data_IF_878605689531
#
_entry.id   IF_878605689531
#
_cell.length_a   1.000
_cell.length_b   1.000
_cell.length_c   1.000
_cell.angle_alpha   90.00
_cell.angle_beta   90.00
_cell.angle_gamma   90.00
#
_symmetry.space_group_name_H-M   'P 1'
#
loop_
_entity.id
_entity.type
_entity.pdbx_description
1 polymer ?
#
# COMPACT_ATOMS: atom_id res chain seq x y z
N UNK A 1 -10.79 -9.02 3.00
CA UNK A 1 -11.45 -9.90 3.42
C UNK A 1 -9.95 -11.34 3.65
N UNK A 2 -9.43 -12.12 2.49
CA UNK A 2 -8.38 -13.39 3.03
C UNK A 2 -7.56 -12.66 3.69
N UNK A 3 -6.88 -11.68 3.80
CA UNK A 3 -5.84 -11.20 4.63
C UNK A 3 -6.82 -11.15 5.97
N UNK A 4 -7.93 -10.24 6.53
CA UNK A 4 -8.67 -10.02 7.21
C UNK A 4 -8.88 -11.44 8.14
N UNK A 5 -9.24 -12.59 7.52
CA UNK A 5 -9.81 -13.89 7.73
C UNK A 5 -8.65 -14.29 8.77
N UNK A 6 -7.67 -14.24 7.87
CA UNK A 6 -6.46 -14.95 8.34
C UNK A 6 -5.85 -14.47 9.70
N UNK A 7 -5.51 -13.10 10.31
CA UNK A 7 -5.39 -12.13 10.74
C UNK A 7 -6.22 -12.57 12.02
N UNK A 8 -7.58 -12.30 12.17
CA UNK A 8 -8.41 -12.61 13.40
C UNK A 8 -8.00 -14.43 13.44
N UNK A 9 -8.68 -15.45 12.45
CA UNK A 9 -8.09 -16.46 12.80
C UNK A 9 -6.80 -16.63 13.54
N UNK A 10 -5.54 -16.27 13.23
CA UNK A 10 -4.62 -16.31 13.70
C UNK A 10 -4.20 -15.65 15.47
N UNK A 11 -5.50 -15.05 15.67
CA UNK A 11 -5.04 -14.17 16.75
C UNK A 11 -6.07 -15.32 17.90
N UNK A 12 -6.69 -16.50 17.69
CA UNK A 12 -7.78 -17.23 18.35
C UNK A 12 -9.49 -16.77 17.82
N UNK A 13 -9.54 -15.48 17.01
CA UNK A 13 -11.21 -15.13 17.05
C UNK A 13 -11.75 -16.42 16.23
N UNK A 14 -12.81 -16.18 15.95
CA UNK A 14 -13.79 -16.68 14.93
C UNK A 14 -13.92 -15.90 13.88
N UNK A 15 -13.89 -15.98 12.81
CA UNK A 15 -14.32 -14.46 11.64
C UNK A 15 -15.60 -15.19 10.70
N UNK A 16 -16.58 -14.66 10.57
CA UNK A 16 -17.31 -15.13 9.62
C UNK A 16 -17.32 -13.47 8.69
N UNK A 17 -18.17 -13.41 7.77
CA UNK A 17 -17.89 -12.54 6.19
C UNK A 17 -18.81 -12.40 5.50
N UNK A 18 -19.47 -11.22 4.86
CA UNK A 18 -20.29 -10.57 4.02
C UNK A 18 -19.78 -10.20 3.20
N UNK A 19 -19.77 -10.59 1.64
CA UNK A 19 -18.89 -9.68 0.30
C UNK A 19 -19.94 -8.36 -0.09
N UNK A 20 -19.38 -7.53 0.00
CA UNK A 20 -19.57 -7.04 -1.02
C UNK A 20 -19.71 -6.52 -2.11
N UNK A 21 -18.52 -6.78 -2.57
CA UNK A 21 -17.80 -6.58 -4.23
C UNK A 21 -16.76 -8.22 -4.18
N UNK A 22 -16.79 -8.11 -5.44
CA UNK A 22 -15.73 -9.47 -5.69
C UNK A 22 -14.68 -8.56 -7.34
N UNK A 23 -13.83 -8.66 -6.75
CA UNK A 23 -12.57 -7.65 -7.35
C UNK A 23 -11.93 -9.03 -8.45
N UNK A 24 -11.85 -8.78 -9.63
CA UNK A 24 -10.89 -9.64 -10.27
C UNK A 24 -9.48 -9.30 -10.09
N UNK A 25 -8.51 -9.50 -9.74
CA UNK A 25 -7.25 -9.30 -9.03
C UNK A 25 -6.26 -10.51 -8.86
N UNK A 26 -5.00 -9.89 -9.22
CA UNK A 26 -3.79 -10.77 -9.02
C UNK A 26 -2.54 -10.00 -8.88
N UNK A 27 -1.13 -10.58 -8.78
CA UNK A 27 -0.64 -9.42 -8.22
C UNK A 27 -0.09 -8.47 -8.44
N UNK A 28 -0.49 -7.97 -9.62
CA UNK A 28 -0.44 -6.23 -10.16
C UNK A 28 -1.23 -5.34 -9.83
N UNK A 29 -2.22 -5.83 -9.67
CA UNK A 29 -3.33 -5.10 -8.95
C UNK A 29 -4.63 -5.14 -9.79
N UNK A 30 -5.88 -4.38 -9.12
CA UNK A 30 -7.27 -4.83 -9.71
C UNK A 30 -7.84 -4.53 -10.99
N UNK A 31 -8.07 -5.45 -11.74
CA UNK A 31 -8.48 -5.42 -13.31
C UNK A 31 -9.70 -5.19 -13.21
N UNK A 32 -10.84 -5.47 -12.38
CA UNK A 32 -12.20 -5.04 -12.84
C UNK A 32 -12.84 -5.66 -11.22
N UNK A 33 -14.22 -4.66 -11.00
CA UNK A 33 -14.91 -5.13 -10.04
C UNK A 33 -16.51 -5.79 -10.18
N UNK A 34 -16.80 -6.39 -9.39
CA UNK A 34 -18.35 -7.25 -9.59
C UNK A 34 -18.66 -6.61 -8.21
N UNK A 35 -19.51 -5.77 -8.20
CA UNK A 35 -20.18 -4.95 -6.99
C UNK A 35 -21.17 -5.84 -6.68
N UNK A 36 -21.68 -6.28 -5.44
CA UNK A 36 -22.92 -7.38 -4.62
C UNK A 36 -24.04 -6.11 -4.83
N UNK A 37 -25.64 -6.39 -5.41
CA UNK A 37 -26.77 -6.09 -5.10
C UNK A 37 -26.89 -5.94 -3.48
N UNK A 38 -27.44 -4.71 -2.96
CA UNK A 38 -27.50 -4.64 -1.67
C UNK A 38 -28.30 -5.31 -0.64
N UNK A 39 -29.32 -6.53 -1.83
CA UNK A 39 -30.36 -7.03 -1.01
C UNK A 39 -29.31 -9.00 -0.77
N UNK A 40 -28.29 -8.89 -1.77
CA UNK A 40 -27.76 -9.89 -1.49
C UNK A 40 -26.81 -10.02 -0.46
N UNK A 41 -26.34 -9.02 -0.20
CA UNK A 41 -25.42 -8.09 0.87
C UNK A 41 -26.26 -8.43 2.47
N UNK A 42 -27.37 -7.71 2.34
CA UNK A 42 -28.30 -7.99 3.23
C UNK A 42 -28.39 -8.90 3.87
N UNK A 43 -28.63 -10.08 2.43
CA UNK A 43 -29.29 -11.55 3.01
C UNK A 43 -28.24 -12.19 3.58
N UNK A 44 -26.94 -12.20 3.22
CA UNK A 44 -25.35 -12.22 3.69
C UNK A 44 -25.46 -12.15 5.54
N UNK A 45 -25.39 -10.72 5.67
CA UNK A 45 -25.23 -10.55 7.20
C UNK A 45 -26.43 -11.01 8.07
N UNK A 46 -27.49 -10.89 7.78
CA UNK A 46 -29.05 -10.99 8.37
C UNK A 46 -28.83 -12.76 8.58
N UNK A 47 -28.52 -13.64 7.45
CA UNK A 47 -28.08 -14.81 7.98
C UNK A 47 -26.89 -15.33 8.74
N UNK A 48 -26.19 -14.36 8.95
CA UNK A 48 -24.74 -14.75 10.03
C UNK A 48 -25.26 -13.98 11.17
N UNK A 49 -25.70 -12.71 11.11
CA UNK A 49 -26.10 -12.30 12.40
C UNK A 49 -27.42 -12.96 13.35
N UNK A 50 -27.98 -13.22 12.14
CA UNK A 50 -28.85 -14.62 13.71
C UNK A 50 -28.32 -16.03 13.67
N UNK A 51 -27.40 -16.42 13.64
CA UNK A 51 -26.77 -17.24 13.99
C UNK A 51 -25.88 -17.42 14.77
N UNK A 52 -24.88 -16.32 14.58
CA UNK A 52 -23.44 -16.07 15.48
C UNK A 52 -23.37 -15.25 16.66
N UNK A 53 -24.37 -14.13 16.01
CA UNK A 53 -24.34 -13.01 16.94
C UNK A 53 -23.31 -12.18 17.06
N UNK A 54 -22.67 -11.85 16.07
CA UNK A 54 -21.24 -11.29 16.12
C UNK A 54 -21.24 -9.76 16.84
N UNK A 55 -20.02 -9.64 17.94
CA UNK A 55 -20.23 -8.65 18.78
C UNK A 55 -19.19 -7.31 18.07
N UNK A 56 -18.78 -7.51 17.69
CA UNK A 56 -17.58 -6.94 16.78
C UNK A 56 -17.98 -6.76 15.15
N UNK A 57 -17.73 -5.92 14.31
CA UNK A 57 -18.01 -6.10 13.08
C UNK A 57 -16.96 -4.80 12.46
N UNK A 58 -16.63 -5.60 11.48
CA UNK A 58 -15.37 -4.78 10.99
C UNK A 58 -15.95 -4.47 9.56
N UNK A 59 -15.49 -3.40 8.93
CA UNK A 59 -16.33 -2.85 7.64
C UNK A 59 -14.59 -2.56 6.84
N UNK A 60 -14.38 -2.83 5.82
CA UNK A 60 -14.06 -2.57 4.66
C UNK A 60 -14.40 -1.69 3.61
N UNK A 61 -14.04 -2.14 2.52
CA UNK A 61 -14.24 -1.53 1.09
C UNK A 61 -15.63 -1.28 1.01
N UNK A 62 -16.03 -0.19 1.10
CA UNK A 62 -18.02 -0.16 0.61
C UNK A 62 -18.17 0.50 -0.84
N UNK A 63 -18.15 0.32 -1.47
CA UNK A 63 -18.40 0.98 -3.45
C UNK A 63 -19.41 1.60 -3.52
N UNK A 64 -20.95 1.24 -3.32
CA UNK A 64 -22.10 1.29 -3.40
C UNK A 64 -22.64 2.01 -2.74
N UNK A 65 -23.46 3.19 -2.85
CA UNK A 65 -24.65 3.65 -1.68
C UNK A 65 -25.44 3.28 -1.04
N UNK A 66 -26.27 2.26 -1.96
CA UNK A 66 -27.36 1.56 -1.54
C UNK A 66 -26.77 0.37 -0.71
N UNK A 67 -25.33 -0.56 -0.82
CA UNK A 67 -25.06 -1.07 0.05
C UNK A 67 -24.50 -0.23 1.42
N UNK A 68 -23.86 0.77 1.42
CA UNK A 68 -23.29 1.30 2.36
C UNK A 68 -24.99 1.85 3.13
N UNK A 69 -26.17 1.58 2.79
CA UNK A 69 -27.11 2.26 3.57
C UNK A 69 -27.86 0.76 4.31
N UNK A 70 -27.57 -0.48 3.50
CA UNK A 70 -27.86 -1.53 3.90
C UNK A 70 -26.78 -1.75 5.35
N UNK A 71 -25.74 -1.36 5.08
CA UNK A 71 -25.01 -1.50 5.93
C UNK A 71 -25.12 -0.85 7.60
N UNK A 72 -25.47 0.61 7.16
CA UNK A 72 -26.00 1.54 8.59
C UNK A 72 -27.00 0.97 8.79
N UNK A 73 -27.99 0.48 7.99
CA UNK A 73 -29.52 0.05 8.48
C UNK A 73 -29.10 -1.10 9.70
N UNK A 74 -28.29 -2.01 9.30
CA UNK A 74 -28.06 -3.01 10.12
C UNK A 74 -27.12 -3.43 11.35
N UNK A 75 -26.26 -2.26 11.30
CA UNK A 75 -25.30 -1.79 12.32
C UNK A 75 -26.47 -1.21 13.33
N UNK A 76 -27.42 -0.41 12.79
CA UNK A 76 -28.61 0.63 14.09
C UNK A 76 -29.34 -0.58 14.12
N UNK A 77 -29.81 -1.83 13.52
CA UNK A 77 -30.82 -2.72 14.18
C UNK A 77 -30.77 -3.75 14.99
N UNK A 78 -29.12 -4.54 14.72
CA UNK A 78 -28.06 -4.94 15.28
C UNK A 78 -27.11 -4.29 16.75
N UNK A 79 -27.26 -3.20 16.68
CA UNK A 79 -26.04 -2.94 17.61
C UNK A 79 -25.07 -3.18 17.84
N UNK A 80 -24.22 -3.72 17.52
CA UNK A 80 -23.27 -4.49 17.72
C UNK A 80 -22.58 -3.54 19.09
N UNK A 81 -21.12 -4.06 19.91
CA UNK A 81 -20.83 -3.42 20.53
C UNK A 81 -19.87 -2.62 20.40
N UNK A 82 -18.77 -3.18 19.12
CA UNK A 82 -17.91 -2.70 18.56
C UNK A 82 -17.69 -2.70 17.38
N UNK A 83 -17.77 -1.33 16.26
CA UNK A 83 -17.65 -0.98 14.51
C UNK A 83 -16.57 -0.53 14.47
N UNK A 84 -15.57 -1.46 13.92
CA UNK A 84 -14.42 -1.03 13.12
C UNK A 84 -14.19 -0.83 11.52
N UNK A 85 -14.08 0.59 11.55
CA UNK A 85 -13.98 1.00 10.11
C UNK A 85 -12.73 1.14 9.26
N UNK A 86 -12.01 0.42 8.70
CA UNK A 86 -11.01 0.25 7.61
C UNK A 86 -11.14 0.79 6.38
N UNK A 87 -10.67 2.07 6.38
CA UNK A 87 -11.16 2.88 5.10
C UNK A 87 -10.20 2.89 3.76
N UNK A 88 -10.42 2.51 3.07
CA UNK A 88 -9.87 1.57 1.86
C UNK A 88 -10.09 2.96 0.48
N UNK A 89 -9.51 3.96 0.57
CA UNK A 89 -9.95 4.89 -0.69
C UNK A 89 -8.91 4.64 -2.14
N UNK A 90 -8.11 4.11 -1.76
CA UNK A 90 -7.18 3.97 -3.12
C UNK A 90 -6.51 2.86 -2.80
N UNK A 91 -6.25 2.23 -4.44
CA UNK A 91 -5.56 0.59 -4.49
C UNK A 91 -4.26 1.14 -3.92
N UNK A 92 -3.11 0.35 -4.47
CA UNK A 92 -1.90 -0.39 -4.19
C UNK A 92 -1.12 0.51 -5.46
N UNK A 93 -1.98 1.13 -6.52
CA UNK A 93 -1.27 1.60 -7.80
C UNK A 93 -1.74 3.03 -7.36
N UNK A 94 -2.58 3.63 -6.53
CA UNK A 94 -3.34 5.10 -6.12
C UNK A 94 -4.53 5.10 -6.78
N UNK A 95 -4.58 3.92 -7.42
CA UNK A 95 -6.44 3.96 -8.35
C UNK A 95 -7.55 4.33 -7.34
N UNK A 96 -8.41 5.59 -7.25
CA UNK A 96 -9.81 6.01 -6.48
C UNK A 96 -10.50 4.50 -6.12
N UNK A 97 -10.83 4.29 -5.13
CA UNK A 97 -11.85 3.12 -5.35
C UNK A 97 -13.19 3.40 -4.70
N UNK A 98 -13.09 4.47 -4.27
CA UNK A 98 -14.11 5.13 -4.12
C UNK A 98 -15.12 6.56 -4.54
N UNK A 99 -16.30 6.30 -4.94
CA UNK A 99 -16.82 7.47 -5.50
C UNK A 99 -17.00 8.36 -4.85
N UNK A 100 -17.10 9.61 -5.42
CA UNK A 100 -17.23 11.07 -3.74
C UNK A 100 -18.43 11.19 -3.48
N UNK A 101 -19.63 10.03 -3.77
CA UNK A 101 -21.01 10.57 -3.09
C UNK A 101 -20.77 9.01 -2.18
N UNK A 102 -20.23 7.64 -2.48
CA UNK A 102 -19.83 7.11 -1.31
C UNK A 102 -19.48 8.00 -0.05
N UNK A 103 -18.16 8.61 -0.22
CA UNK A 103 -17.16 8.74 0.55
C UNK A 103 -18.18 9.88 1.19
N UNK A 104 -19.24 10.93 0.64
CA UNK A 104 -20.03 11.42 1.61
C UNK A 104 -20.96 11.45 2.30
N UNK A 105 -21.67 10.13 2.16
CA UNK A 105 -21.93 9.05 3.17
C UNK A 105 -21.87 8.47 3.91
N UNK A 106 -20.38 8.04 3.62
CA UNK A 106 -19.41 7.13 4.87
C UNK A 106 -19.42 8.57 6.14
N UNK A 107 -19.02 9.58 5.74
CA UNK A 107 -18.89 11.01 6.58
C UNK A 107 -19.80 10.82 7.29
N UNK A 108 -21.27 10.70 6.28
CA UNK A 108 -22.59 11.60 7.28
C UNK A 108 -23.13 10.03 8.31
N UNK A 109 -23.25 9.55 7.70
CA UNK A 109 -23.96 8.18 7.90
C UNK A 109 -23.43 7.28 8.85
N UNK A 110 -22.13 6.50 8.27
CA UNK A 110 -21.20 5.08 8.68
C UNK A 110 -19.89 6.06 9.90
N UNK A 111 -19.61 7.17 9.69
CA UNK A 111 -18.49 7.41 10.53
C UNK A 111 -18.85 7.45 11.96
N UNK A 112 -20.33 8.27 12.31
CA UNK A 112 -20.51 8.50 13.95
C UNK A 112 -21.00 7.20 14.22
N UNK A 113 -21.02 6.03 13.48
CA UNK A 113 -21.77 5.04 14.22
C UNK A 113 -20.33 3.90 14.49
N UNK A 114 -18.93 4.39 14.18
CA UNK A 114 -17.86 3.71 14.32
C UNK A 114 -16.90 4.06 15.62
N UNK A 115 -16.59 2.40 16.38
CA UNK A 115 -15.93 3.13 17.47
C UNK A 115 -14.81 3.36 17.37
N UNK A 116 -13.92 2.69 16.12
CA UNK A 116 -12.66 3.06 15.68
C UNK A 116 -12.61 2.83 14.24
N UNK A 117 -11.88 3.79 13.39
CA UNK A 117 -11.39 4.23 12.54
C UNK A 117 -10.36 4.55 11.93
N UNK A 118 -9.76 3.55 11.01
CA UNK A 118 -8.00 3.53 10.64
C UNK A 118 -7.96 4.56 9.26
N UNK A 119 -7.42 5.14 9.26
CA UNK A 119 -6.86 6.17 7.85
C UNK A 119 -5.95 5.77 7.86
N UNK A 120 -5.60 6.32 6.54
CA UNK A 120 -4.17 6.39 5.96
C UNK A 120 -3.98 7.92 6.06
N UNK A 121 -2.55 9.09 6.49
CA UNK A 121 -2.16 10.00 6.76
C UNK A 121 -2.46 10.90 5.78
N UNK A 122 -2.25 10.56 4.95
CA UNK A 122 -1.88 10.98 2.98
C UNK A 122 -3.88 11.00 2.52
N UNK A 123 -4.87 10.25 3.03
CA UNK A 123 -6.07 10.17 2.64
C UNK A 123 -6.85 10.73 3.85
N UNK A 124 -6.45 11.72 4.61
CA UNK A 124 -7.22 11.29 6.11
C UNK A 124 -8.24 12.68 5.54
N UNK A 125 -7.86 13.82 4.90
CA UNK A 125 -8.47 14.91 4.40
C UNK A 125 -9.74 14.34 3.60
N UNK A 126 -9.59 13.66 2.68
CA UNK A 126 -10.17 12.75 1.53
C UNK A 126 -11.39 12.25 2.71
N UNK A 127 -11.11 11.67 3.89
CA UNK A 127 -11.97 10.70 4.48
C UNK A 127 -12.59 11.27 5.43
N UNK A 128 -12.40 12.16 5.72
CA UNK A 128 -13.02 12.98 7.31
C UNK A 128 -13.30 14.49 6.86
N UNK A 129 -12.91 14.69 5.52
CA UNK A 129 -13.36 16.48 5.63
C UNK A 129 -12.56 17.30 6.59
N UNK A 130 -13.43 18.25 6.95
CA UNK A 130 -12.53 18.78 8.32
C UNK A 130 -12.73 18.47 9.80
N UNK A 131 -13.53 17.49 10.06
CA UNK A 131 -13.78 17.13 11.19
C UNK A 131 -12.79 16.28 11.60
N UNK A 132 -12.89 16.79 13.39
CA UNK A 132 -12.24 15.96 14.17
C UNK A 132 -12.42 14.75 14.99
N UNK A 133 -12.66 13.87 14.73
CA UNK A 133 -13.59 12.47 14.96
C UNK A 133 -11.90 11.86 16.14
N UNK A 134 -12.58 11.58 17.03
CA UNK A 134 -11.91 11.30 18.36
C UNK A 134 -11.44 10.05 18.33
N UNK A 135 -12.19 8.96 17.70
CA UNK A 135 -11.79 7.36 17.61
C UNK A 135 -11.07 7.34 16.42
N UNK A 136 -10.77 8.50 15.49
CA UNK A 136 -9.78 8.24 14.31
C UNK A 136 -8.51 7.36 14.67
N UNK A 137 -7.74 6.68 14.08
CA UNK A 137 -6.44 5.93 14.11
C UNK A 137 -5.55 5.96 12.86
N UNK A 138 -4.56 6.91 12.80
CA UNK A 138 -3.64 6.82 11.52
C UNK A 138 -2.62 5.78 11.70
N UNK A 139 -2.69 5.52 10.12
CA UNK A 139 -1.69 4.16 10.06
C UNK A 139 -0.43 5.04 8.66
N UNK A 140 0.85 5.09 8.86
CA UNK A 140 1.64 5.41 7.45
C UNK A 140 1.46 4.84 6.59
N UNK A 141 1.69 6.33 5.66
CA UNK A 141 1.00 5.90 4.08
C UNK A 141 2.46 4.64 3.94
N UNK A 142 3.65 4.37 4.17
CA UNK A 142 4.82 3.58 4.40
C UNK A 142 4.82 2.06 4.20
N UNK A 143 3.35 1.98 5.00
CA UNK A 143 2.87 0.63 5.07
C UNK A 143 2.44 -0.24 4.07
N UNK A 144 3.29 -1.51 4.45
CA UNK A 144 2.78 -2.44 2.97
C UNK A 144 1.97 -2.95 2.93
N UNK A 145 1.37 -3.15 1.24
CA UNK A 145 0.19 -3.42 1.17
C UNK A 145 -0.56 -4.31 1.86
N UNK A 146 -1.93 -4.74 2.41
CA UNK A 146 -2.24 -5.03 3.11
C UNK A 146 -1.97 -5.42 4.98
N UNK A 147 -1.03 -4.30 5.50
CA UNK A 147 -0.59 -4.03 7.02
C UNK A 147 -1.52 -3.27 7.30
N UNK A 148 -2.72 -2.53 7.05
CA UNK A 148 -3.57 -1.58 7.26
C UNK A 148 -4.77 -2.58 7.61
N UNK A 149 -5.02 -3.79 6.95
CA UNK A 149 -6.23 -4.52 6.72
C UNK A 149 -5.64 -5.40 7.67
N UNK A 150 -4.73 -5.92 8.45
CA UNK A 150 -3.60 -6.57 9.10
C UNK A 150 -4.01 -6.04 11.07
N UNK A 151 -3.93 -4.78 10.66
CA UNK A 151 -3.89 -3.77 11.66
C UNK A 151 -5.43 -3.59 12.52
N UNK A 152 -6.90 -3.27 11.72
CA UNK A 152 -7.98 -2.91 11.83
C UNK A 152 -8.76 -4.54 11.95
N UNK A 153 -7.70 -5.31 11.48
CA UNK A 153 -8.68 -6.91 11.96
C UNK A 153 -8.09 -7.23 13.30
N UNK A 154 -6.76 -7.21 13.56
CA UNK A 154 -5.97 -7.44 14.58
C UNK A 154 -6.77 -7.05 15.88
N UNK A 155 -7.02 -5.42 15.58
CA UNK A 155 -8.15 -4.51 16.72
C UNK A 155 -9.33 -5.10 16.62
N UNK A 156 -9.98 -5.36 15.55
CA UNK A 156 -11.60 -6.08 15.87
C UNK A 156 -11.15 -7.65 16.68
N UNK A 157 -10.13 -8.26 16.41
CA UNK A 157 -10.00 -9.44 17.07
C UNK A 157 -9.37 -8.98 18.54
N UNK A 158 -9.19 -8.38 18.94
CA UNK A 158 -8.27 -8.44 20.20
C UNK A 158 -9.72 -8.06 21.07
N UNK A 159 -10.51 -6.87 20.66
CA UNK A 159 -11.74 -6.50 21.44
C UNK A 159 -12.86 -7.71 21.18
N UNK A 160 -12.68 -8.46 20.39
CA UNK A 160 -13.67 -9.52 20.48
C UNK A 160 -13.10 -10.38 21.74
N UNK A 161 -12.00 -10.28 21.56
CA UNK A 161 -11.13 -11.45 22.55
C UNK A 161 -11.42 -10.65 24.40
N UNK A 162 -11.96 -9.79 24.45
CA UNK A 162 -12.07 -8.73 25.21
C UNK A 162 -11.28 -7.89 26.08
N UNK A 163 -10.40 -7.30 24.82
CA UNK A 163 -9.47 -6.73 25.31
C UNK A 163 -10.37 -5.03 25.60
N UNK A 164 -9.69 -3.91 26.20
CA UNK A 164 -9.98 -2.69 25.75
C UNK A 164 -9.72 -2.03 24.84
N UNK A 165 -10.05 -1.15 24.50
CA UNK A 165 -9.25 -0.33 23.14
C UNK A 165 -8.15 0.19 23.27
N UNK A 166 -8.02 0.61 24.12
CA UNK A 166 -6.07 1.28 23.93
C UNK A 166 -5.29 -0.13 24.25
N UNK A 167 -5.27 -1.41 24.68
CA UNK A 167 -4.85 -2.83 24.74
C UNK A 167 -4.48 -3.10 23.52
N UNK A 168 -6.61 -3.49 22.88
CA UNK A 168 -6.37 -3.80 21.50
C UNK A 168 -5.40 -3.43 20.45
N UNK A 169 -5.21 -1.82 20.52
CA UNK A 169 -5.10 -1.06 19.62
C UNK A 169 -3.14 -1.58 19.79
N UNK A 170 -2.72 -1.51 21.06
CA UNK A 170 -1.01 -1.48 21.12
C UNK A 170 -0.93 -2.87 20.45
N UNK A 171 -1.44 -4.06 21.52
CA UNK A 171 -1.41 -5.60 20.62
C UNK A 171 -1.36 -5.44 19.27
N UNK A 172 -2.40 -4.73 18.43
CA UNK A 172 -2.31 -4.48 16.64
C UNK A 172 -1.15 -4.51 16.15
N UNK A 173 -0.85 -2.99 16.79
CA UNK A 173 0.68 -2.60 16.45
C UNK A 173 1.64 -3.59 16.31
N UNK A 174 1.82 -4.03 17.58
CA UNK A 174 2.98 -4.79 18.11
C UNK A 174 2.82 -6.16 16.74
N UNK A 175 1.35 -7.08 16.64
CA UNK A 175 1.11 -8.24 15.95
C UNK A 175 1.54 -7.87 14.72
N UNK A 176 1.48 -6.23 13.93
CA UNK A 176 1.82 -5.86 12.77
C UNK A 176 3.12 -5.99 12.45
N UNK A 177 4.20 -5.32 13.40
CA UNK A 177 5.11 -5.69 13.46
C UNK A 177 6.00 -6.49 13.58
N UNK A 178 6.01 -7.48 14.46
CA UNK A 178 6.47 -9.22 13.92
C UNK A 178 5.69 -9.45 13.09
N UNK A 179 4.77 -9.49 12.40
CA UNK A 179 4.43 -9.94 11.37
C UNK A 179 5.10 -9.54 9.80
N UNK A 180 5.76 -8.21 10.18
CA UNK A 180 6.61 -7.84 9.22
C UNK A 180 7.68 -8.71 8.67
N UNK A 181 7.97 -9.80 9.08
CA UNK A 181 9.22 -10.74 8.53
C UNK A 181 8.60 -11.49 7.18
N UNK A 182 8.78 -11.39 6.51
CA UNK A 182 8.25 -10.99 4.89
C UNK A 182 8.03 -12.79 4.72
N UNK A 183 7.27 -13.21 5.25
CA UNK A 183 6.68 -14.62 4.56
C UNK A 183 6.56 -14.50 3.58
N UNK A 184 7.74 -15.08 2.61
CA UNK A 184 7.26 -14.96 1.00
C UNK A 184 6.18 -15.83 0.65
N UNK A 185 4.82 -15.12 0.46
CA UNK A 185 3.59 -15.44 -0.32
C UNK A 185 4.44 -15.55 -1.80
N UNK A 186 3.08 -16.57 -2.26
CA UNK A 186 3.42 -17.24 -3.60
C UNK A 186 3.66 -15.33 -4.43
N UNK A 187 4.53 -15.23 -5.04
CA UNK A 187 4.90 -14.25 -6.25
C UNK A 187 4.32 -14.60 -7.31
N UNK A 188 3.53 -13.65 -7.79
CA UNK A 188 3.15 -14.08 -9.05
C UNK A 188 4.40 -13.69 -10.36
N UNK A 189 4.25 -14.56 -11.27
CA UNK A 189 5.31 -14.45 -12.38
C UNK A 189 5.83 -12.85 -13.31
N UNK A 190 5.45 -11.81 -12.95
CA UNK A 190 5.63 -10.62 -12.83
C UNK A 190 6.59 -10.18 -11.71
N UNK A 191 5.81 -10.09 -10.31
CA UNK A 191 6.35 -10.02 -9.41
C UNK A 191 8.03 -10.42 -9.16
N UNK A 192 7.88 -11.51 -9.18
CA UNK A 192 9.28 -12.56 -9.52
C UNK A 192 10.47 -11.72 -10.64
N UNK A 193 9.58 -11.50 -11.65
CA UNK A 193 10.85 -10.89 -13.11
C UNK A 193 11.25 -9.76 -12.31
N UNK A 194 10.02 -8.97 -11.87
CA UNK A 194 10.36 -7.41 -11.37
C UNK A 194 11.79 -7.72 -10.10
N UNK A 195 11.37 -8.09 -9.29
CA UNK A 195 12.55 -8.78 -8.45
C UNK A 195 13.80 -8.83 -8.66
N UNK A 196 13.69 -9.98 -9.74
CA UNK A 196 15.35 -10.19 -10.51
C UNK A 196 15.96 -9.15 -11.16
N UNK A 197 14.83 -8.23 -11.63
CA UNK A 197 15.82 -7.16 -12.69
C UNK A 197 15.77 -6.03 -11.41
N UNK A 198 15.24 -6.06 -10.18
CA UNK A 198 15.73 -5.03 -9.23
C UNK A 198 17.37 -6.00 -9.05
N UNK A 199 17.26 -6.81 -8.44
CA UNK A 199 18.39 -7.23 -7.75
C UNK A 199 19.85 -7.52 -9.26
N UNK A 200 19.58 -7.59 -10.59
CA UNK A 200 20.31 -6.77 -11.54
C UNK A 200 20.73 -5.58 -11.90
N UNK A 201 19.97 -4.86 -11.74
CA UNK A 201 20.10 -3.55 -11.16
C UNK A 201 21.03 -3.08 -10.72
N UNK A 202 20.70 -3.62 -9.21
CA UNK A 202 22.37 -3.43 -7.90
C UNK A 202 23.23 -4.23 -8.44
N UNK A 203 23.31 -5.14 -9.28
CA UNK A 203 24.59 -5.55 -9.69
C UNK A 203 24.93 -4.92 -10.73
N UNK A 204 24.70 -4.47 -11.59
CA UNK A 204 25.10 -4.15 -12.85
C UNK A 204 24.90 -2.21 -13.37
N UNK A 205 23.94 -1.94 -12.21
CA UNK A 205 23.59 -0.27 -12.40
C UNK A 205 25.40 0.82 -12.92
N UNK A 206 25.98 0.13 -12.54
CA UNK A 206 27.47 1.14 -12.95
C UNK A 206 28.20 0.80 -14.20
N UNK A 207 27.96 -0.10 -14.73
CA UNK A 207 28.47 -0.75 -15.77
C UNK A 207 27.93 -0.86 -16.78
N UNK A 208 26.46 -1.12 -16.76
CA UNK A 208 25.50 -1.03 -17.92
C UNK A 208 23.79 -0.61 -17.17
N UNK A 209 23.87 0.75 -18.08
CA UNK A 209 22.50 1.45 -18.44
C UNK A 209 21.51 0.89 -19.39
N UNK A 210 21.89 -0.16 -20.19
CA UNK A 210 20.70 -0.21 -21.12
C UNK A 210 19.30 -1.25 -20.68
N UNK A 211 18.53 -1.11 -21.09
CA UNK A 211 17.13 -2.24 -20.79
C UNK A 211 17.26 -3.66 -21.55
N UNK A 212 17.44 -3.55 -22.74
CA UNK A 212 17.87 -4.55 -23.25
C UNK A 212 19.00 -5.54 -22.71
N UNK A 213 20.33 -5.13 -22.10
CA UNK A 213 21.22 -5.81 -21.14
C UNK A 213 20.36 -6.66 -20.29
N UNK A 214 19.40 -5.94 -19.56
CA UNK A 214 18.77 -6.46 -18.74
C UNK A 214 17.40 -7.38 -18.75
N UNK A 215 16.76 -7.32 -20.14
CA UNK A 215 15.91 -8.24 -20.73
C UNK A 215 16.77 -9.25 -21.50
N UNK A 216 17.95 -9.26 -21.90
CA UNK A 216 18.81 -10.10 -22.09
C UNK A 216 19.21 -11.63 -21.09
N UNK A 217 19.61 -10.94 -19.69
CA UNK A 217 19.49 -11.63 -18.49
C UNK A 217 18.74 -12.18 -17.98
N UNK A 218 17.38 -11.66 -17.74
CA UNK A 218 16.34 -12.00 -17.92
C UNK A 218 15.27 -12.97 -18.27
N UNK A 219 16.20 -13.38 -19.62
CA UNK A 219 15.65 -13.85 -21.17
C UNK A 219 13.86 -14.09 -20.92
N UNK A 220 14.02 -12.34 -21.70
CA UNK A 220 12.65 -11.52 -21.90
C UNK A 220 13.10 -10.30 -23.07
N UNK A 221 12.01 -10.13 -23.59
CA UNK A 221 12.07 -9.24 -24.04
C UNK A 221 11.78 -8.33 -23.56
N UNK A 222 12.69 -6.97 -24.29
CA UNK A 222 12.77 -5.49 -23.38
C UNK A 222 11.23 -4.72 -23.27
N UNK A 223 10.08 -5.06 -23.82
CA UNK A 223 9.23 -4.70 -24.40
C UNK A 223 8.11 -5.21 -23.43
N UNK A 224 8.57 -6.55 -23.00
CA UNK A 224 7.75 -7.76 -21.84
C UNK A 224 8.41 -7.12 -20.29
N UNK A 225 10.06 -6.82 -20.32
CA UNK A 225 10.07 -6.28 -19.44
C UNK A 225 9.48 -4.62 -18.81
N UNK A 226 9.41 -4.13 -19.76
CA UNK A 226 8.81 -2.57 -19.47
C UNK A 226 7.33 -2.46 -19.23
N UNK A 227 6.41 -3.56 -19.63
CA UNK A 227 5.39 -4.10 -19.25
C UNK A 227 5.01 -4.09 -18.02
N UNK A 228 6.31 -5.02 -17.39
CA UNK A 228 6.18 -5.33 -16.08
C UNK A 228 6.45 -5.01 -14.95
N UNK A 229 7.62 -3.89 -15.51
CA UNK A 229 8.29 -2.53 -14.48
C UNK A 229 6.91 -1.64 -14.37
N UNK A 230 5.94 -1.02 -15.73
CA UNK A 230 5.10 -0.54 -15.48
C UNK A 230 4.08 -0.54 -14.85
N UNK A 231 3.63 -2.43 -14.53
CA UNK A 231 2.80 -2.86 -13.95
C UNK A 231 2.58 -3.10 -12.73
N UNK A 232 4.20 -3.13 -12.56
CA UNK A 232 4.69 -3.62 -10.87
C UNK A 232 5.02 -2.23 -9.56
N UNK A 233 5.75 -1.50 -10.54
CA UNK A 233 6.09 -0.25 -10.13
C UNK A 233 5.45 1.16 -10.58
N UNK A 234 4.87 1.33 -11.59
CA UNK A 234 4.35 2.68 -12.44
C UNK A 234 5.42 3.16 -13.17
N UNK A 235 7.18 2.57 -12.96
CA UNK A 235 8.08 2.84 -13.52
C UNK A 235 8.63 2.27 -14.73
N UNK A 236 9.06 2.92 -16.22
CA UNK A 236 9.80 2.16 -16.45
C UNK A 236 10.87 1.72 -16.31
N UNK A 237 11.44 0.68 -16.62
CA UNK A 237 13.11 0.17 -16.33
C UNK A 237 14.15 1.43 -16.15
N UNK A 238 14.09 1.87 -17.32
CA UNK A 238 15.10 2.83 -17.44
C UNK A 238 15.19 3.87 -16.66
N UNK A 239 14.06 4.24 -16.43
CA UNK A 239 13.42 4.88 -15.32
C UNK A 239 14.22 4.49 -13.81
N UNK A 240 13.96 3.31 -13.12
CA UNK A 240 14.70 2.36 -12.36
C UNK A 240 15.97 2.16 -12.09
N UNK A 241 16.55 2.27 -13.10
CA UNK A 241 17.80 1.90 -13.41
C UNK A 241 18.63 3.50 -13.23
N UNK A 242 18.39 4.60 -14.10
CA UNK A 242 18.62 5.50 -13.91
C UNK A 242 18.05 6.37 -12.52
N UNK A 243 17.29 6.09 -11.51
CA UNK A 243 17.04 6.45 -10.09
C UNK A 243 18.24 6.07 -9.65
N UNK A 244 18.72 4.37 -9.97
CA UNK A 244 19.99 2.93 -8.52
C UNK A 244 20.98 4.41 -9.44
N UNK A 245 21.38 4.59 -10.78
CA UNK A 245 22.61 5.41 -11.07
C UNK A 245 22.32 6.89 -10.19
N UNK A 246 21.58 7.49 -9.89
CA UNK A 246 21.70 9.00 -9.41
C UNK A 246 21.81 8.77 -7.87
N UNK A 247 21.17 7.91 -7.47
CA UNK A 247 21.00 7.88 -5.85
C UNK A 247 22.72 7.20 -5.39
N UNK A 248 23.13 6.29 -5.95
CA UNK A 248 24.54 5.88 -6.03
C UNK A 248 25.16 7.04 -6.00
N UNK A 249 25.24 8.15 -7.20
CA UNK A 249 26.33 9.20 -7.67
C UNK A 249 25.76 10.31 -6.27
N UNK A 250 24.87 10.34 -5.62
CA UNK A 250 24.81 11.58 -4.88
C UNK A 250 25.26 10.92 -3.12
N UNK A 251 25.21 9.48 -2.98
CA UNK A 251 26.01 8.98 -2.15
C UNK A 251 27.38 8.91 -2.02
N UNK A 252 27.95 9.18 -3.08
CA UNK A 252 29.66 9.60 -3.48
C UNK A 252 29.67 10.81 -3.33
N UNK A 253 29.20 11.28 -4.31
CA UNK A 253 29.27 12.89 -3.75
C UNK A 253 29.33 13.51 -2.42
N UNK A 254 28.48 12.78 -1.64
CA UNK A 254 28.14 13.15 -0.03
C UNK A 254 29.61 12.50 0.57
N UNK A 255 30.17 11.43 0.48
CA UNK A 255 30.64 11.01 1.47
C UNK A 255 32.01 10.42 1.07
N UNK A 256 32.59 11.11 -0.31
CA UNK A 256 34.17 11.02 -0.87
C UNK A 256 34.59 12.59 -1.41
N UNK A 257 35.91 12.41 -1.23
CA UNK A 257 36.73 13.33 -1.78
C UNK A 257 36.56 13.57 -3.63
N UNK A 258 36.47 12.54 -4.11
CA UNK A 258 37.55 12.06 -5.35
C UNK A 258 36.91 12.82 -6.29
N UNK A 259 37.61 13.37 -7.38
CA UNK A 259 37.10 14.13 -8.14
C UNK A 259 35.88 13.37 -9.13
N UNK A 260 35.27 14.65 -9.69
CA UNK A 260 34.16 14.07 -10.19
C UNK A 260 34.49 13.51 -11.89
N UNK A 261 35.51 13.27 -12.37
CA UNK A 261 35.77 12.37 -13.76
C UNK A 261 35.65 11.03 -13.40
N UNK A 262 36.65 10.92 -11.92
CA UNK A 262 36.79 9.49 -11.29
C UNK A 262 35.33 8.98 -10.89
N UNK A 263 34.13 9.76 -10.53
CA UNK A 263 32.92 9.68 -10.17
C UNK A 263 32.34 9.12 -11.39
N UNK A 264 32.42 10.05 -12.24
CA UNK A 264 32.00 9.54 -13.70
C UNK A 264 32.22 8.61 -14.22
N UNK A 265 33.72 7.65 -14.23
CA UNK A 265 34.64 6.91 -14.39
C UNK A 265 34.03 5.52 -13.66
N UNK A 266 33.72 5.67 -12.44
CA UNK A 266 33.48 4.95 -11.55
C UNK A 266 31.67 4.53 -12.04
N UNK A 267 30.98 4.92 -12.46
CA UNK A 267 29.89 4.94 -12.82
C UNK A 267 29.68 4.62 -14.23
N UNK A 268 30.89 3.99 -15.34
CA UNK A 268 30.60 4.03 -16.59
C UNK A 268 30.19 5.00 -17.60
N UNK A 269 30.62 6.68 -17.13
CA UNK A 269 30.25 7.58 -17.83
C UNK A 269 31.07 8.00 -18.91
N UNK A 270 31.44 7.82 -20.17
CA UNK A 270 32.12 8.11 -21.49
C UNK A 270 33.22 9.86 -21.02
N UNK A 271 32.50 11.00 -20.01
CA UNK A 271 33.07 12.02 -20.00
C UNK A 271 32.17 12.64 -18.91
N UNK A 272 33.10 13.38 -18.63
CA UNK A 272 32.34 14.06 -17.08
C UNK A 272 31.24 15.32 -17.57
N UNK A 273 31.43 16.11 -19.24
CA UNK A 273 30.41 16.37 -19.15
C UNK A 273 28.90 15.91 -19.90
N UNK A 274 29.13 14.72 -20.00
CA UNK A 274 27.74 13.34 -20.11
C UNK A 274 26.99 12.88 -18.51
N UNK A 275 28.13 12.94 -17.74
CA UNK A 275 27.84 12.98 -16.19
C UNK A 275 27.23 13.91 -16.10
N UNK A 276 27.79 15.33 -15.80
CA UNK A 276 27.00 16.03 -15.58
C UNK A 276 26.08 16.17 -15.63
N UNK A 277 25.59 16.10 -17.51
CA UNK A 277 24.22 16.08 -18.19
C UNK A 277 23.15 15.50 -17.39
N UNK A 278 23.60 14.22 -17.22
CA UNK A 278 23.19 13.23 -17.06
C UNK A 278 22.29 13.68 -15.22
N UNK A 279 23.18 13.53 -14.48
CA UNK A 279 22.89 13.90 -12.84
C UNK A 279 21.97 15.41 -12.75
N UNK A 280 22.25 16.16 -13.32
CA UNK A 280 21.92 18.27 -13.48
C UNK A 280 20.03 17.43 -14.06
N UNK A 281 19.99 16.59 -15.45
CA UNK A 281 18.70 16.13 -15.75
C UNK A 281 17.71 15.54 -14.35
N UNK A 282 18.58 14.54 -14.11
CA UNK A 282 17.64 13.86 -12.90
C UNK A 282 17.58 14.50 -11.58
N UNK A 283 18.07 15.62 -11.49
CA UNK A 283 18.28 16.15 -10.22
C UNK A 283 18.23 17.95 -9.99
N UNK A 284 17.90 17.99 -11.23
CA UNK A 284 17.55 19.66 -11.54
C UNK A 284 19.03 20.61 -11.14
N UNK A 285 20.12 19.64 -10.60
CA UNK A 285 21.28 20.41 -9.85
C UNK A 285 22.93 19.82 -10.38
N UNK A 286 23.55 20.79 -10.79
CA UNK A 286 25.40 19.52 -11.08
C UNK A 286 25.44 19.39 -10.11
N UNK A 287 26.56 18.36 -10.22
CA UNK A 287 27.31 17.32 -9.33
C UNK A 287 28.22 18.08 -8.78
N UNK A 288 28.84 19.48 -9.06
CA UNK A 288 29.21 20.40 -8.13
C UNK A 288 28.76 21.10 -7.05
N UNK A 289 27.41 21.57 -7.75
CA UNK A 289 26.63 22.47 -7.19
C UNK A 289 25.69 21.35 -5.67
N UNK A 290 25.08 20.15 -6.14
CA UNK A 290 25.48 19.22 -4.99
C UNK A 290 26.36 19.40 -3.95
N UNK A 291 27.12 18.68 -4.37
CA UNK A 291 28.53 18.47 -3.35
C UNK A 291 28.81 19.71 -2.52
N UNK A 292 28.55 21.13 -3.33
CA UNK A 292 29.25 22.49 -2.45
C UNK A 292 27.39 22.70 -1.32
N UNK A 293 26.41 22.25 -1.85
CA UNK A 293 25.22 22.12 -0.91
C UNK A 293 25.68 21.56 -0.02
N UNK A 294 25.94 20.28 -0.06
CA UNK A 294 25.88 19.05 1.07
C UNK A 294 27.01 19.48 2.09
N UNK A 295 28.12 19.96 1.42
CA UNK A 295 29.00 20.28 2.95
C UNK A 295 29.02 21.65 3.33
N UNK A 296 27.54 22.54 2.85
CA UNK A 296 27.47 23.29 3.50
C UNK A 296 26.39 22.97 5.12
N UNK A 297 25.67 22.14 5.12
CA UNK A 297 24.87 21.53 6.14
C UNK A 297 25.22 20.28 7.18
N UNK A 298 26.46 20.44 6.86
CA UNK A 298 27.24 19.75 7.95
C UNK A 298 28.06 20.56 8.56
#
# INVERSE_FOLDING_TARGET
MQADIRTIASLGAYAVSAITSITMQNTIGIQSFYDLPAATVRGQVEAVVNDVEPQVVKIGMIRRTDVLQVIVDLIVKYKPLFVVYDSILRSANGDLLLAPDVLAQIRQQLLPLCSFVVVRRSEARDILGEEVLPNVHFVDDAALHGQQNAFSSAVAAFVALGDDMSTAERKAREFVVRGMQPKAGPQGVGTKLFNRFLTLVDNHFRTNSDVAFYADCLNVTATYLAQVCHRVSGKSPKNIIDRQVTESIATELRQSDKPLQEIAADHGFSSQAHFSKFYKKQTGLSPSDYRRRTLQTT
#
